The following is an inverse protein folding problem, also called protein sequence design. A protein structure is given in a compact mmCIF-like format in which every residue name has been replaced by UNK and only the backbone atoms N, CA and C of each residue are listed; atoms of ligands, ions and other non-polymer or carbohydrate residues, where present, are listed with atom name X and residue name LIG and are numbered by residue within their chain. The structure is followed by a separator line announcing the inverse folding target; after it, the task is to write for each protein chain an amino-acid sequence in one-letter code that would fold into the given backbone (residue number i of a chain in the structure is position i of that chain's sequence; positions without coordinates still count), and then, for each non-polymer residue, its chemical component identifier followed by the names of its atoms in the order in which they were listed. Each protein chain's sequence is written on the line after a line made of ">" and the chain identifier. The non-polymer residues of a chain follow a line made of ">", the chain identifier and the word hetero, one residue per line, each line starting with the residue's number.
data_IF_193972748929
#
_entry.id   IF_193972748929
#
_cell.length_a   1.000
_cell.length_b   1.000
_cell.length_c   1.000
_cell.angle_alpha   90.00
_cell.angle_beta   90.00
_cell.angle_gamma   90.00
#
_symmetry.space_group_name_H-M   'P 1'
#
loop_
_entity.id
_entity.type
_entity.pdbx_description
1 polymer ?
#
# COMPACT_ATOMS: atom_id res chain seq x y z
N UNK A 1 -46.63 30.20 -56.52
CA UNK A 1 -45.45 28.97 -56.32
C UNK A 1 -44.53 29.60 -54.85
N UNK A 2 -44.51 30.92 -54.57
CA UNK A 2 -43.61 31.24 -53.64
C UNK A 2 -44.56 30.66 -52.13
N UNK A 3 -45.44 31.04 -51.98
CA UNK A 3 -46.24 30.20 -50.19
C UNK A 3 -45.64 28.69 -50.42
N UNK A 4 -45.95 27.88 -50.91
CA UNK A 4 -45.48 26.89 -50.82
C UNK A 4 -44.40 26.76 -50.26
N UNK A 5 -43.14 27.03 -51.19
CA UNK A 5 -42.03 27.25 -50.88
C UNK A 5 -41.92 27.86 -49.27
N UNK A 6 -42.56 28.68 -49.09
CA UNK A 6 -42.46 29.76 -47.47
C UNK A 6 -43.05 28.57 -46.19
N UNK A 7 -43.68 27.30 -46.81
CA UNK A 7 -44.53 26.65 -45.75
C UNK A 7 -43.32 25.68 -45.86
N UNK A 8 -42.92 25.17 -47.32
CA UNK A 8 -41.97 24.05 -46.76
C UNK A 8 -40.98 24.42 -46.21
N UNK A 9 -40.33 25.63 -46.25
CA UNK A 9 -39.15 26.07 -45.57
C UNK A 9 -39.28 26.56 -43.69
N UNK A 10 -40.82 26.91 -43.52
CA UNK A 10 -41.19 26.86 -42.19
C UNK A 10 -41.30 25.31 -41.62
N UNK A 11 -41.96 23.94 -42.33
CA UNK A 11 -41.80 22.93 -42.21
C UNK A 11 -40.66 22.61 -41.54
N UNK A 12 -39.73 22.82 -42.68
CA UNK A 12 -38.24 22.04 -41.89
C UNK A 12 -37.48 22.58 -41.09
N UNK A 13 -37.62 23.90 -40.81
CA UNK A 13 -37.11 24.50 -39.36
C UNK A 13 -37.97 24.40 -38.30
N UNK A 14 -39.32 23.57 -38.18
CA UNK A 14 -40.24 23.21 -37.58
C UNK A 14 -39.30 22.01 -36.73
N UNK A 15 -38.82 21.38 -37.89
CA UNK A 15 -38.68 20.00 -37.87
C UNK A 15 -36.86 20.07 -37.58
N UNK A 16 -36.59 20.88 -37.83
CA UNK A 16 -34.77 20.93 -37.26
C UNK A 16 -34.93 21.38 -35.53
N UNK A 17 -35.53 22.29 -35.62
CA UNK A 17 -36.23 22.77 -34.28
C UNK A 17 -36.42 22.00 -33.09
N UNK A 18 -37.31 20.74 -33.66
CA UNK A 18 -37.83 19.74 -33.07
C UNK A 18 -36.74 18.90 -32.43
N UNK A 19 -36.03 18.40 -33.25
CA UNK A 19 -34.82 17.34 -33.57
C UNK A 19 -33.54 18.24 -32.31
N UNK A 20 -33.68 19.63 -33.15
CA UNK A 20 -32.41 19.98 -31.20
C UNK A 20 -33.18 20.04 -30.25
N UNK A 21 -34.26 20.06 -29.91
CA UNK A 21 -34.92 20.43 -28.45
C UNK A 21 -34.84 18.45 -28.31
N UNK A 22 -35.38 17.88 -29.55
CA UNK A 22 -34.75 16.50 -28.57
C UNK A 22 -33.71 15.81 -28.16
N UNK A 23 -32.38 16.78 -29.21
CA UNK A 23 -31.12 16.55 -28.58
C UNK A 23 -30.56 17.14 -26.90
N UNK A 24 -31.26 18.60 -26.86
CA UNK A 24 -30.92 19.04 -25.86
C UNK A 24 -31.64 18.34 -24.50
N UNK A 25 -33.24 17.58 -24.62
CA UNK A 25 -33.16 17.20 -23.63
C UNK A 25 -32.82 15.48 -23.01
N UNK A 26 -32.44 14.76 -24.03
CA UNK A 26 -31.56 14.17 -23.66
C UNK A 26 -30.28 14.23 -23.42
N UNK A 27 -29.46 15.71 -23.51
CA UNK A 27 -27.95 15.65 -23.33
C UNK A 27 -28.76 16.43 -21.45
N UNK A 28 -29.64 17.08 -21.21
CA UNK A 28 -29.86 17.18 -20.06
C UNK A 28 -30.15 16.38 -18.79
N UNK A 29 -31.30 15.15 -19.50
CA UNK A 29 -31.02 13.94 -18.98
C UNK A 29 -29.98 13.30 -18.70
N UNK A 30 -28.81 13.39 -19.39
CA UNK A 30 -27.36 12.66 -19.65
C UNK A 30 -26.58 13.15 -18.25
N UNK A 31 -26.64 14.99 -18.56
CA UNK A 31 -26.15 15.76 -16.93
C UNK A 31 -26.67 15.56 -15.74
N UNK A 32 -28.28 15.26 -15.59
CA UNK A 32 -28.59 14.57 -14.27
C UNK A 32 -27.90 13.66 -13.64
N UNK A 33 -27.91 12.12 -14.90
CA UNK A 33 -27.57 10.87 -14.21
C UNK A 33 -26.01 11.27 -13.82
N UNK A 34 -25.58 11.94 -14.76
CA UNK A 34 -23.58 12.12 -14.10
C UNK A 34 -23.37 13.13 -13.31
N UNK A 35 -24.39 14.18 -12.85
CA UNK A 35 -24.28 14.62 -11.30
C UNK A 35 -24.63 13.90 -10.25
N UNK A 36 -25.78 12.80 -10.47
CA UNK A 36 -26.19 11.55 -9.40
C UNK A 36 -25.27 10.64 -9.30
N UNK A 37 -24.52 10.38 -10.25
CA UNK A 37 -23.40 9.38 -10.19
C UNK A 37 -22.12 9.76 -9.54
N UNK A 38 -21.82 10.69 -9.59
CA UNK A 38 -21.09 11.94 -9.14
C UNK A 38 -20.97 11.98 -7.30
N UNK A 39 -22.41 11.91 -7.20
CA UNK A 39 -22.74 11.89 -5.40
C UNK A 39 -22.79 10.50 -5.01
N UNK A 40 -22.83 9.41 -5.90
CA UNK A 40 -22.24 8.30 -5.36
C UNK A 40 -21.38 7.72 -4.88
N UNK A 41 -20.10 8.48 -5.83
CA UNK A 41 -19.33 8.28 -5.81
C UNK A 41 -18.50 8.92 -4.73
N UNK A 42 -19.01 9.68 -4.87
CA UNK A 42 -18.14 10.76 -3.21
C UNK A 42 -18.58 10.06 -1.89
N UNK A 43 -20.34 9.18 -1.91
CA UNK A 43 -20.25 9.02 -0.52
C UNK A 43 -19.40 7.68 -0.42
N UNK A 44 -19.78 6.79 -1.66
CA UNK A 44 -18.52 5.88 -1.52
C UNK A 44 -17.29 5.92 -1.08
N UNK A 45 -16.62 7.10 -1.45
CA UNK A 45 -15.07 7.18 -0.90
C UNK A 45 -15.05 7.41 0.52
N UNK A 46 -15.90 8.28 1.00
CA UNK A 46 -15.92 8.65 2.06
C UNK A 46 -16.13 7.28 3.10
N UNK A 47 -17.51 6.67 2.67
CA UNK A 47 -17.59 5.11 3.49
C UNK A 47 -15.89 4.29 3.47
N UNK A 48 -15.46 4.39 2.37
CA UNK A 48 -14.06 3.63 2.42
C UNK A 48 -13.39 4.29 3.01
N UNK A 49 -13.06 5.26 3.08
CA UNK A 49 -12.03 6.23 4.06
C UNK A 49 -12.35 5.79 5.75
N UNK A 50 -13.20 5.95 6.13
CA UNK A 50 -13.93 5.66 7.64
C UNK A 50 -13.28 4.17 7.69
N UNK A 51 -13.75 3.49 6.62
CA UNK A 51 -13.59 1.69 6.95
C UNK A 51 -12.06 1.29 7.42
N UNK A 52 -10.96 2.24 6.63
CA UNK A 52 -10.32 2.37 6.34
C UNK A 52 -8.87 3.19 7.59
N UNK A 53 -9.75 3.98 7.66
CA UNK A 53 -8.80 4.12 8.96
C UNK A 53 -9.70 3.64 10.47
N UNK A 54 -10.97 3.20 10.48
CA UNK A 54 -11.29 1.87 11.96
C UNK A 54 -9.50 1.00 11.68
N UNK A 55 -9.74 0.49 10.51
CA UNK A 55 -9.02 -0.84 9.93
C UNK A 55 -7.64 -0.75 10.57
N UNK A 56 -7.41 0.78 10.84
CA UNK A 56 -5.64 1.45 10.80
C UNK A 56 -5.51 1.42 12.51
N UNK A 57 -6.86 1.94 12.81
CA UNK A 57 -6.92 1.80 14.25
C UNK A 57 -6.49 0.79 15.44
N UNK A 58 -7.40 -0.57 14.53
CA UNK A 58 -7.72 -1.98 14.80
C UNK A 58 -6.06 -2.37 14.74
N UNK A 59 -5.76 -2.22 13.72
CA UNK A 59 -4.04 -2.60 13.45
C UNK A 59 -2.78 -1.95 14.29
N UNK A 60 -3.56 -0.95 14.38
CA UNK A 60 -2.22 0.24 15.64
C UNK A 60 -2.28 -0.71 16.91
N UNK A 61 -3.48 -0.37 17.34
CA UNK A 61 -3.74 -1.33 18.87
C UNK A 61 -3.45 -2.75 18.54
N UNK A 62 -3.22 -3.47 17.83
CA UNK A 62 -2.97 -5.26 17.67
C UNK A 62 -1.39 -4.80 17.76
N UNK A 63 -0.81 -3.77 17.16
CA UNK A 63 1.20 -3.61 17.42
C UNK A 63 1.01 -3.05 18.56
N UNK A 64 0.30 -2.39 19.55
CA UNK A 64 0.73 -1.59 20.49
C UNK A 64 0.33 -2.62 21.79
N UNK A 65 -0.79 -3.88 21.16
CA UNK A 65 -1.07 -5.06 22.19
C UNK A 65 0.17 -6.09 22.41
N UNK A 66 0.78 -6.47 20.71
CA UNK A 66 1.77 -7.31 20.85
C UNK A 66 3.18 -6.48 21.26
N UNK A 67 3.56 -5.40 21.36
CA UNK A 67 4.46 -4.71 21.64
C UNK A 67 4.31 -5.20 22.95
N UNK A 68 3.73 -4.36 23.77
CA UNK A 68 3.53 -4.81 25.12
C UNK A 68 3.16 -6.41 25.49
N UNK A 69 2.96 -7.43 25.08
CA UNK A 69 2.98 -8.66 25.01
C UNK A 69 4.06 -9.14 25.02
N UNK A 70 4.97 -8.84 23.89
CA UNK A 70 6.26 -9.26 23.51
C UNK A 70 7.02 -8.58 24.89
N UNK A 71 6.92 -8.18 25.90
CA UNK A 71 7.62 -7.38 26.82
C UNK A 71 8.52 -7.61 26.74
N UNK A 72 9.33 -6.45 25.17
CA UNK A 72 10.57 -6.46 24.93
C UNK A 72 10.75 -4.50 25.49
N UNK A 73 11.55 -4.85 26.72
CA UNK A 73 12.36 -3.68 26.43
C UNK A 73 13.33 -3.84 25.64
N UNK A 74 14.30 -2.74 24.99
CA UNK A 74 15.44 -3.21 23.99
C UNK A 74 16.14 -4.15 24.98
N UNK A 75 15.95 -5.30 25.05
CA UNK A 75 16.65 -6.09 26.06
C UNK A 75 18.28 -5.91 26.24
N UNK A 76 18.38 -4.92 26.55
CA UNK A 76 20.10 -4.02 26.64
C UNK A 76 20.88 -5.34 26.17
N UNK A 77 21.03 -5.00 24.88
CA UNK A 77 21.50 -5.59 24.02
C UNK A 77 23.18 -6.75 25.08
N UNK A 78 22.54 -7.59 25.30
CA UNK A 78 22.95 -8.48 25.95
C UNK A 78 24.02 -9.65 24.29
N UNK A 79 25.39 -8.88 24.15
CA UNK A 79 26.51 -9.15 23.70
C UNK A 79 26.63 -10.90 23.51
N UNK A 80 25.82 -11.71 23.56
CA UNK A 80 25.84 -12.68 24.49
C UNK A 80 25.54 -13.98 22.84
N UNK A 81 26.11 -14.32 22.49
CA UNK A 81 25.70 -14.95 21.31
C UNK A 81 26.13 -16.94 21.77
N UNK A 82 25.65 -17.78 21.55
CA UNK A 82 25.70 -18.99 21.85
C UNK A 82 27.10 -19.99 21.45
N UNK A 83 27.92 -20.07 22.28
CA UNK A 83 29.35 -20.49 22.29
C UNK A 83 29.22 -21.62 21.42
N UNK A 84 28.91 -21.94 20.50
CA UNK A 84 28.61 -22.83 19.17
C UNK A 84 28.81 -21.71 18.19
N UNK A 85 28.12 -20.89 17.79
CA UNK A 85 28.15 -19.46 17.28
C UNK A 85 29.24 -18.66 17.23
N UNK A 86 29.86 -17.96 18.30
CA UNK A 86 31.14 -17.63 18.31
C UNK A 86 32.40 -18.43 18.11
N UNK A 87 32.56 -19.69 17.97
CA UNK A 87 33.21 -20.47 17.59
C UNK A 87 32.90 -20.01 16.37
N UNK A 88 32.15 -20.23 15.68
CA UNK A 88 32.00 -20.46 14.61
C UNK A 88 32.34 -19.58 13.81
N UNK A 89 32.05 -18.19 14.26
CA UNK A 89 32.46 -17.15 14.03
C UNK A 89 34.11 -16.51 13.73
N UNK A 90 33.99 -17.52 15.28
CA UNK A 90 35.85 -17.15 15.41
C UNK A 90 36.96 -18.06 13.94
N UNK A 91 36.30 -19.03 13.70
CA UNK A 91 36.79 -19.82 12.87
C UNK A 91 36.87 -19.17 11.13
N UNK A 92 35.62 -18.59 11.22
CA UNK A 92 35.44 -17.74 9.57
C UNK A 92 35.82 -16.50 9.50
N UNK A 93 37.00 -16.11 10.85
CA UNK A 93 37.79 -15.04 10.87
C UNK A 93 37.35 -13.53 11.98
N UNK A 94 35.74 -14.08 11.79
CA UNK A 94 35.10 -12.92 12.96
C UNK A 94 35.58 -12.89 14.40
N UNK A 95 36.82 -12.30 15.02
CA UNK A 95 36.98 -12.48 16.51
C UNK A 95 36.84 -11.69 17.15
N UNK A 96 36.39 -10.52 16.82
CA UNK A 96 35.61 -9.36 17.52
C UNK A 96 33.96 -9.01 16.98
N UNK A 97 33.71 -9.00 18.33
CA UNK A 97 32.11 -8.59 17.72
C UNK A 97 31.75 -7.09 18.07
N UNK A 98 32.81 -6.23 18.34
CA UNK A 98 32.26 -5.04 18.31
C UNK A 98 32.17 -3.86 17.31
N UNK A 99 32.35 -4.74 16.13
CA UNK A 99 31.73 -4.19 14.80
C UNK A 99 31.87 -5.20 13.47
N UNK A 100 30.34 -5.90 13.58
CA UNK A 100 30.45 -6.94 12.23
C UNK A 100 30.26 -5.74 11.20
N UNK A 101 30.92 -5.60 10.16
CA UNK A 101 30.53 -5.46 8.72
C UNK A 101 29.89 -6.09 8.10
N UNK A 102 28.81 -5.68 7.67
CA UNK A 102 27.54 -6.66 6.87
C UNK A 102 28.19 -6.90 5.47
N UNK A 103 29.07 -7.09 4.85
CA UNK A 103 29.91 -7.17 3.65
C UNK A 103 31.04 -8.37 4.51
N UNK A 104 31.43 -8.18 5.74
CA UNK A 104 32.64 -9.26 5.79
C UNK A 104 31.77 -10.05 6.53
N UNK A 105 31.00 -10.31 7.13
CA UNK A 105 29.73 -11.11 7.81
C UNK A 105 29.51 -12.01 6.76
N UNK A 106 29.04 -11.48 5.55
CA UNK A 106 28.59 -12.65 4.30
C UNK A 106 29.15 -13.64 3.71
N UNK A 107 30.62 -12.61 3.68
CA UNK A 107 31.48 -13.69 3.18
C UNK A 107 32.04 -14.59 3.79
N UNK A 108 32.46 -14.48 5.67
CA UNK A 108 32.34 -15.48 6.14
C UNK A 108 31.30 -16.47 6.34
N UNK A 109 29.87 -16.39 5.93
CA UNK A 109 28.93 -17.14 6.11
C UNK A 109 28.67 -17.72 4.39
N UNK A 110 29.42 -17.54 3.92
CA UNK A 110 29.45 -17.99 2.14
C UNK A 110 29.31 -19.52 2.17
N UNK A 111 30.38 -20.32 3.07
CA UNK A 111 30.40 -21.55 3.16
C UNK A 111 29.64 -22.47 3.93
N UNK A 112 28.60 -21.55 4.53
CA UNK A 112 27.17 -22.18 5.02
C UNK A 112 25.76 -22.52 4.29
N UNK A 113 24.95 -23.44 4.75
CA UNK A 113 23.80 -23.62 3.74
C UNK A 113 22.82 -22.32 4.39
N UNK A 114 22.37 -22.07 3.64
CA UNK A 114 21.32 -20.85 3.64
C UNK A 114 20.41 -21.17 4.83
N UNK A 115 20.26 -22.24 5.15
CA UNK A 115 19.21 -22.86 6.65
C UNK A 115 20.20 -22.01 7.48
N UNK A 116 21.50 -22.55 7.71
CA UNK A 116 22.62 -22.16 8.98
C UNK A 116 23.12 -20.96 8.65
N UNK A 117 23.06 -19.97 7.39
CA UNK A 117 22.92 -18.24 7.43
C UNK A 117 22.23 -17.97 7.50
N UNK A 118 21.01 -18.21 7.83
CA UNK A 118 19.38 -17.66 8.86
C UNK A 118 19.95 -17.40 10.07
N UNK A 119 19.72 -18.92 10.63
CA UNK A 119 20.20 -19.04 11.63
C UNK A 119 21.01 -18.28 12.51
N UNK A 120 22.31 -18.20 11.97
CA UNK A 120 23.10 -17.46 12.89
C UNK A 120 23.15 -15.79 12.19
N UNK A 121 22.33 -15.49 11.28
CA UNK A 121 22.23 -14.29 11.32
C UNK A 121 20.67 -13.49 12.28
N UNK A 122 20.03 -14.45 12.23
CA UNK A 122 19.06 -14.71 13.12
C UNK A 122 19.30 -14.69 15.09
N UNK A 123 20.12 -15.16 15.26
CA UNK A 123 21.08 -14.92 16.01
C UNK A 123 22.08 -13.50 16.69
N UNK A 124 22.63 -13.35 15.60
CA UNK A 124 23.39 -12.00 15.82
C UNK A 124 22.42 -10.89 15.76
N UNK A 125 21.37 -10.99 15.03
CA UNK A 125 20.54 -9.40 15.47
C UNK A 125 19.54 -9.74 16.95
N UNK A 126 19.61 -10.75 17.21
CA UNK A 126 18.57 -10.81 18.20
C UNK A 126 20.09 -10.64 19.95
N UNK A 127 21.10 -10.74 19.41
CA UNK A 127 22.66 -10.27 20.20
C UNK A 127 22.04 -8.97 20.02
N UNK A 128 21.96 -7.95 19.11
CA UNK A 128 22.10 -6.65 18.69
C UNK A 128 23.22 -6.37 18.06
N UNK A 129 23.75 -7.13 17.53
CA UNK A 129 24.90 -7.62 16.73
C UNK A 129 24.92 -7.11 15.35
N UNK A 130 23.92 -7.07 14.79
CA UNK A 130 23.66 -6.56 13.42
C UNK A 130 22.42 -5.52 13.98
N UNK A 131 22.28 -4.59 13.17
CA UNK A 131 20.89 -3.27 13.31
C UNK A 131 22.11 -2.40 12.13
#
# INVERSE_FOLDING_TARGET
>A
MEIHEVMNALQEGLERMHAAAATMERTAELMAQAGEAQRIVATADTSREQELERKLEAAERQIAEMRAQSGAPAAAARKTLPAATTQLLAKQGLSTLDSIEAGALDAALTGLSIEQRVAVKAQLLRAGLLG
#
